data_IF_218209071348
#
_entry.id   IF_218209071348
#
_cell.length_a   1.000
_cell.length_b   1.000
_cell.length_c   1.000
_cell.angle_alpha   90.00
_cell.angle_beta   90.00
_cell.angle_gamma   90.00
#
_symmetry.space_group_name_H-M   'P 1'
#
loop_
_entity.id
_entity.type
_entity.pdbx_description
1 polymer ?
#
# COMPACT_ATOMS: atom_id res chain seq x y z
N UNK A 1 -34.37 -0.41 28.15
CA UNK A 1 -33.74 -1.51 27.78
C UNK A 1 -32.10 -1.46 27.63
N UNK A 2 -31.61 -2.20 29.06
CA UNK A 2 -30.42 -1.68 29.36
C UNK A 2 -29.70 -3.34 28.77
N UNK A 3 -28.66 -3.22 28.05
CA UNK A 3 -27.76 -4.14 27.64
C UNK A 3 -26.52 -4.40 29.53
N UNK A 4 -27.19 -5.25 29.91
CA UNK A 4 -26.12 -5.63 30.83
C UNK A 4 -24.63 -5.37 30.90
N UNK A 5 -23.79 -5.35 31.31
CA UNK A 5 -22.48 -5.53 30.84
C UNK A 5 -22.39 -7.32 30.85
N UNK A 6 -22.81 -8.11 31.54
CA UNK A 6 -22.71 -9.41 31.31
C UNK A 6 -22.86 -9.58 29.71
N UNK A 7 -23.97 -9.17 28.94
CA UNK A 7 -24.67 -9.58 27.59
C UNK A 7 -23.23 -9.02 26.57
N UNK A 8 -22.43 -8.06 27.32
CA UNK A 8 -21.39 -7.25 26.25
C UNK A 8 -20.30 -8.42 26.36
N UNK A 9 -20.09 -9.06 27.36
CA UNK A 9 -18.64 -10.07 27.97
C UNK A 9 -19.31 -11.24 26.73
N UNK A 10 -20.39 -12.12 27.14
CA UNK A 10 -21.20 -13.20 26.17
C UNK A 10 -21.07 -12.60 24.95
N UNK A 11 -20.94 -11.49 24.01
CA UNK A 11 -21.28 -11.33 23.03
C UNK A 11 -19.42 -11.28 22.40
N UNK A 12 -18.77 -10.85 23.19
CA UNK A 12 -17.18 -10.91 22.92
C UNK A 12 -16.80 -12.32 23.28
N UNK A 13 -16.95 -12.92 23.91
CA UNK A 13 -16.75 -14.36 23.97
C UNK A 13 -17.38 -15.27 22.84
N UNK A 14 -18.52 -14.86 22.19
CA UNK A 14 -18.88 -15.92 21.34
C UNK A 14 -17.76 -15.51 19.74
N UNK A 15 -17.46 -13.89 19.48
CA UNK A 15 -16.71 -13.66 18.69
C UNK A 15 -15.71 -14.22 18.41
N UNK A 16 -15.12 -14.28 19.83
CA UNK A 16 -14.00 -14.58 20.11
C UNK A 16 -13.70 -15.97 19.58
N UNK A 17 -14.76 -17.11 20.33
CA UNK A 17 -14.60 -18.20 19.99
C UNK A 17 -14.50 -18.58 18.38
N UNK A 18 -15.36 -17.50 17.44
CA UNK A 18 -15.41 -17.82 16.11
C UNK A 18 -14.35 -17.10 15.47
N UNK A 19 -13.55 -16.10 15.93
CA UNK A 19 -12.06 -15.86 15.21
C UNK A 19 -10.82 -16.38 15.67
N UNK A 20 -10.96 -17.60 15.28
CA UNK A 20 -9.81 -18.51 14.88
C UNK A 20 -9.16 -17.63 14.09
N UNK A 21 -8.02 -16.78 14.44
CA UNK A 21 -7.43 -16.01 12.90
C UNK A 21 -6.32 -16.85 12.39
N UNK A 22 -7.66 -17.07 11.16
CA UNK A 22 -6.75 -18.17 9.95
C UNK A 22 -5.45 -17.63 9.54
N UNK A 23 -4.52 -18.40 10.04
CA UNK A 23 -3.18 -17.72 9.70
C UNK A 23 -2.87 -17.47 8.11
N UNK A 24 -2.90 -16.03 7.93
CA UNK A 24 -2.90 -15.79 6.74
C UNK A 24 -1.76 -16.25 5.89
N UNK A 25 -1.73 -17.21 5.13
CA UNK A 25 -0.43 -17.98 4.11
C UNK A 25 -0.09 -16.59 3.74
N UNK A 26 1.44 -16.63 3.45
CA UNK A 26 1.90 -15.38 3.19
C UNK A 26 1.56 -15.24 1.86
N UNK A 27 1.92 -14.12 0.97
CA UNK A 27 1.88 -13.72 0.05
C UNK A 27 2.63 -14.31 -1.30
N UNK A 28 2.34 -15.01 -2.01
CA UNK A 28 2.83 -16.16 -2.58
C UNK A 28 3.09 -15.71 -3.92
N UNK A 29 4.87 -15.30 -4.28
CA UNK A 29 5.01 -14.99 -5.69
C UNK A 29 4.29 -15.46 -6.60
N UNK A 30 3.77 -14.81 -7.71
CA UNK A 30 3.30 -14.66 -8.92
C UNK A 30 4.50 -14.23 -9.97
N UNK A 31 3.80 -15.32 -11.48
CA UNK A 31 4.82 -15.01 -12.58
C UNK A 31 4.36 -13.59 -12.94
N UNK A 32 5.58 -13.01 -13.78
CA UNK A 32 5.44 -11.60 -14.26
C UNK A 32 5.57 -11.31 -15.68
N UNK A 33 5.38 -12.73 -16.52
CA UNK A 33 5.06 -12.84 -17.70
C UNK A 33 3.77 -12.14 -18.50
N UNK A 34 3.10 -11.72 -17.87
CA UNK A 34 1.51 -11.43 -18.53
C UNK A 34 1.17 -10.05 -17.87
N UNK A 35 0.23 -9.65 -18.02
CA UNK A 35 -0.33 -8.34 -17.62
C UNK A 35 -1.13 -8.72 -15.96
N UNK A 36 -0.25 -7.98 -15.00
CA UNK A 36 -0.92 -8.28 -13.66
C UNK A 36 -2.39 -7.31 -13.50
N UNK A 37 -3.16 -7.76 -13.09
CA UNK A 37 -4.53 -6.49 -12.40
C UNK A 37 -4.31 -5.79 -11.75
N UNK A 38 -4.79 -4.71 -11.34
CA UNK A 38 -4.80 -3.84 -10.88
C UNK A 38 -5.57 -3.99 -9.62
N UNK A 39 -5.21 -3.38 -8.46
CA UNK A 39 -5.41 -3.39 -7.56
C UNK A 39 -6.28 -2.21 -7.34
N UNK A 40 -7.57 -2.31 -6.40
CA UNK A 40 -8.39 -1.75 -6.44
C UNK A 40 -8.28 0.08 -6.19
N UNK A 41 -6.85 0.34 -5.40
CA UNK A 41 -6.31 1.26 -5.26
C UNK A 41 -6.15 1.80 -6.65
N UNK A 42 -5.39 1.07 -7.42
CA UNK A 42 -4.41 1.48 -8.64
C UNK A 42 -5.37 1.41 -9.50
N UNK A 43 -6.60 0.88 -9.78
CA UNK A 43 -7.70 1.40 -10.60
C UNK A 43 -8.73 2.48 -10.64
N UNK A 44 -8.82 2.80 -9.28
CA UNK A 44 -9.12 4.03 -8.83
C UNK A 44 -8.40 5.26 -9.38
N UNK A 45 -6.94 5.42 -9.03
CA UNK A 45 -6.01 6.35 -9.57
C UNK A 45 -6.10 6.13 -10.87
N UNK A 46 -6.24 5.52 -11.82
CA UNK A 46 -6.05 5.32 -12.99
C UNK A 46 -7.17 6.13 -13.52
N UNK A 47 -8.54 5.49 -13.21
CA UNK A 47 -9.89 6.66 -13.40
C UNK A 47 -9.43 8.06 -13.41
N UNK A 48 -9.16 8.61 -11.91
CA UNK A 48 -9.15 9.86 -11.53
C UNK A 48 -7.85 10.72 -12.70
N UNK A 49 -7.35 10.32 -12.73
CA UNK A 49 -6.02 10.79 -13.86
C UNK A 49 -6.68 11.25 -15.13
N UNK A 50 -7.43 10.19 -15.40
CA UNK A 50 -8.57 10.10 -16.64
C UNK A 50 -9.10 11.61 -16.69
N UNK A 51 -9.96 11.61 -15.64
CA UNK A 51 -10.75 12.87 -15.17
C UNK A 51 -10.03 13.98 -15.73
N UNK A 52 -9.14 14.14 -15.26
CA UNK A 52 -8.47 15.61 -14.78
C UNK A 52 -6.90 15.05 -15.68
N UNK A 53 -6.41 15.13 -16.57
CA UNK A 53 -4.89 14.50 -17.38
C UNK A 53 -3.99 16.05 -17.21
N UNK A 54 -3.18 15.90 -16.43
CA UNK A 54 -2.37 17.06 -16.21
C UNK A 54 -1.85 17.60 -14.57
N UNK A 55 -3.05 17.09 -14.01
CA UNK A 55 -3.53 17.64 -12.49
C UNK A 55 -2.59 17.33 -11.46
N UNK A 56 -2.00 17.69 -10.55
CA UNK A 56 -0.99 17.31 -9.51
C UNK A 56 -1.63 16.88 -8.59
N UNK A 57 -2.55 16.24 -8.07
CA UNK A 57 -3.48 16.32 -7.08
C UNK A 57 -3.03 15.11 -6.49
N UNK A 58 -2.46 14.49 -7.47
CA UNK A 58 -1.70 13.12 -7.08
C UNK A 58 -0.30 12.76 -6.99
N UNK A 59 0.14 13.92 -7.25
CA UNK A 59 2.04 13.70 -7.33
C UNK A 59 2.16 13.85 -5.79
N UNK A 60 3.32 13.13 -5.64
CA UNK A 60 3.56 12.55 -3.90
C UNK A 60 5.29 13.49 -4.12
N UNK A 61 5.41 14.55 -3.93
CA UNK A 61 7.00 15.65 -4.10
C UNK A 61 7.40 15.26 -2.36
N UNK A 62 8.81 15.02 -3.18
CA UNK A 62 9.64 14.91 -1.99
C UNK A 62 11.01 15.89 -1.80
N UNK A 63 11.66 16.43 -1.43
CA UNK A 63 12.70 17.20 -1.54
C UNK A 63 13.40 16.86 -0.12
N UNK A 64 14.50 16.91 -0.38
CA UNK A 64 15.61 16.41 0.30
C UNK A 64 17.06 17.27 0.48
N UNK A 65 17.60 17.54 1.57
CA UNK A 65 18.62 18.05 1.81
C UNK A 65 20.06 17.63 1.82
N UNK A 66 20.81 17.63 1.12
CA UNK A 66 22.14 16.31 1.36
C UNK A 66 23.28 17.67 1.67
N UNK A 67 23.44 17.67 2.86
CA UNK A 67 24.64 18.23 3.34
C UNK A 67 26.27 17.54 2.69
N UNK A 68 27.13 18.65 2.40
CA UNK A 68 28.17 18.26 1.99
C UNK A 68 28.13 18.12 -0.03
N UNK A 69 29.60 17.98 -0.47
CA UNK A 69 29.42 17.90 -2.14
C UNK A 69 28.99 16.63 -2.34
N UNK A 70 27.82 16.75 -3.51
CA UNK A 70 26.91 16.05 -4.05
C UNK A 70 28.12 15.68 -5.47
N UNK A 71 27.91 14.55 -5.55
CA UNK A 71 28.44 13.85 -6.87
C UNK A 71 27.03 12.48 -7.66
N UNK A 72 26.68 13.87 -8.60
CA UNK A 72 25.68 13.74 -9.68
C UNK A 72 25.58 12.71 -10.49
N UNK A 73 26.21 12.13 -10.67
CA UNK A 73 26.84 11.06 -11.38
C UNK A 73 26.63 9.79 -10.68
N UNK A 74 27.15 9.87 -9.52
CA UNK A 74 26.81 8.39 -8.62
C UNK A 74 25.17 8.45 -7.77
N UNK A 75 24.65 9.89 -7.80
CA UNK A 75 23.17 10.00 -7.15
C UNK A 75 22.35 9.60 -8.68
N UNK A 76 22.57 9.85 -10.14
CA UNK A 76 21.90 9.52 -11.61
C UNK A 76 21.91 7.86 -11.21
N UNK A 77 23.36 6.78 -10.95
CA UNK A 77 23.10 5.63 -10.51
C UNK A 77 22.29 5.05 -9.52
N UNK A 78 22.77 5.36 -8.82
CA UNK A 78 21.48 5.08 -7.73
C UNK A 78 19.83 4.72 -7.76
N UNK A 79 19.84 5.88 -8.55
CA UNK A 79 18.26 6.17 -8.96
C UNK A 79 17.64 5.15 -9.87
N UNK A 80 18.55 5.01 -10.97
CA UNK A 80 18.38 4.32 -12.17
C UNK A 80 18.39 2.58 -11.30
N UNK A 81 19.36 2.22 -10.50
CA UNK A 81 19.79 0.85 -9.86
C UNK A 81 18.35 0.72 -9.12
N UNK A 82 17.63 1.59 -8.43
CA UNK A 82 16.54 1.71 -7.62
C UNK A 82 15.25 1.55 -8.80
N UNK A 83 14.71 2.21 -10.16
CA UNK A 83 14.07 2.12 -10.99
C UNK A 83 14.12 0.82 -11.60
N UNK A 84 15.25 0.17 -11.95
CA UNK A 84 15.53 -1.34 -12.16
C UNK A 84 15.50 -2.86 -11.60
N UNK A 85 15.40 -2.25 -10.06
CA UNK A 85 14.81 -3.41 -8.83
C UNK A 85 13.44 -3.44 -8.73
N UNK A 86 12.66 -2.55 -8.89
CA UNK A 86 11.26 -2.53 -8.74
C UNK A 86 10.33 -2.58 -9.92
#
# INVERSE_FOLDING_TARGET
>A
MSTSPSSRAELLQRRLRGVTKKRQDGIVPVPRDGALPLSFAQHRMWVLDRLRPGGTEYLMPLLLRLPGPLDPAALRRALDALVARH
#
